data_IF_804534070179
#
_entry.id   IF_804534070179
#
_cell.length_a   1.000
_cell.length_b   1.000
_cell.length_c   1.000
_cell.angle_alpha   90.00
_cell.angle_beta   90.00
_cell.angle_gamma   90.00
#
_symmetry.space_group_name_H-M   'P 1'
#
loop_
_entity.id
_entity.type
_entity.pdbx_description
1 polymer ?
#
# COMPACT_ATOMS: atom_id res chain seq x y z
N UNK A 1 -6.80 14.59 -7.31
CA UNK A 1 -6.10 15.45 -7.23
C UNK A 1 -5.37 15.16 -5.74
N UNK A 2 -6.26 16.05 -4.76
CA UNK A 2 -5.98 15.75 -2.86
C UNK A 2 -6.22 14.98 -2.59
N UNK A 3 -6.63 13.67 -2.53
CA UNK A 3 -6.49 12.61 -2.36
C UNK A 3 -5.26 11.83 -2.62
N UNK A 4 -4.87 11.97 -3.80
CA UNK A 4 -3.04 11.33 -4.24
C UNK A 4 -2.11 12.27 -3.81
N UNK A 5 -2.70 13.67 -2.96
CA UNK A 5 -1.50 14.22 -2.54
C UNK A 5 -1.45 13.87 -0.79
N UNK A 6 -2.56 13.78 0.00
CA UNK A 6 -2.72 13.40 1.09
C UNK A 6 -2.10 11.90 1.19
N UNK A 7 -2.26 10.91 -0.10
CA UNK A 7 -1.62 9.35 0.39
C UNK A 7 -0.15 9.63 0.30
N UNK A 8 0.36 10.56 -1.00
CA UNK A 8 1.85 10.70 -0.40
C UNK A 8 2.17 11.09 0.54
N UNK A 9 1.40 12.33 1.94
CA UNK A 9 1.82 12.69 2.93
C UNK A 9 1.36 11.83 3.76
N UNK A 10 0.98 10.82 3.64
CA UNK A 10 1.19 9.56 4.61
C UNK A 10 2.10 8.66 4.18
N UNK A 11 2.14 8.38 3.03
CA UNK A 11 3.78 7.56 2.73
C UNK A 11 4.61 7.89 3.27
N UNK A 12 5.42 9.31 3.28
CA UNK A 12 6.59 9.99 3.75
C UNK A 12 6.30 9.91 4.78
N UNK A 13 5.30 9.50 5.83
CA UNK A 13 5.58 9.21 7.48
C UNK A 13 5.67 8.18 7.88
N UNK A 14 4.65 7.42 7.22
CA UNK A 14 4.44 6.15 7.26
C UNK A 14 5.90 4.88 7.53
N UNK A 15 6.36 4.35 8.37
CA UNK A 15 7.35 3.31 8.73
C UNK A 15 7.34 1.98 7.59
N UNK A 16 8.24 1.55 7.43
CA UNK A 16 8.47 0.88 6.50
C UNK A 16 7.73 -0.62 7.41
N UNK A 17 7.37 -1.39 6.65
CA UNK A 17 6.81 -3.02 6.91
C UNK A 17 7.93 -3.74 7.60
N UNK A 18 7.32 -4.32 9.17
CA UNK A 18 8.25 -5.49 9.64
C UNK A 18 7.64 -7.09 9.05
N UNK A 19 8.70 -7.68 8.73
CA UNK A 19 8.32 -9.09 8.42
C UNK A 19 7.26 -9.90 9.46
N UNK A 20 7.76 -9.55 10.75
CA UNK A 20 6.25 -10.03 11.59
C UNK A 20 5.13 -9.49 11.63
N UNK A 21 4.42 -8.73 10.81
CA UNK A 21 3.27 -8.88 10.33
C UNK A 21 2.34 -9.79 9.95
N UNK A 22 1.25 -10.20 10.54
CA UNK A 22 0.26 -11.25 10.84
C UNK A 22 0.26 -11.71 9.13
N UNK A 23 -0.14 -10.85 8.49
CA UNK A 23 -0.58 -10.64 6.82
C UNK A 23 0.83 -11.57 6.27
N UNK A 24 1.64 -11.31 6.28
CA UNK A 24 3.29 -11.42 5.73
C UNK A 24 3.48 -12.62 5.94
N UNK A 25 3.51 -12.78 7.66
CA UNK A 25 3.43 -14.54 8.05
C UNK A 25 2.52 -15.00 7.52
N UNK A 26 1.94 -15.19 7.40
CA UNK A 26 0.40 -16.50 6.73
C UNK A 26 0.53 -16.31 5.51
N UNK A 27 1.17 -15.50 5.09
CA UNK A 27 1.16 -15.73 3.29
C UNK A 27 2.58 -15.94 2.90
N UNK A 28 3.88 -16.33 4.39
CA UNK A 28 5.17 -16.08 3.49
C UNK A 28 5.83 -15.27 2.68
N UNK A 29 5.50 -13.76 3.15
CA UNK A 29 5.83 -13.24 2.02
C UNK A 29 6.74 -11.43 2.98
N UNK A 30 7.59 -11.64 1.79
CA UNK A 30 8.51 -10.56 2.16
C UNK A 30 7.90 -9.33 2.21
N UNK A 31 8.44 -8.08 3.83
CA UNK A 31 8.12 -6.58 3.52
C UNK A 31 8.24 -5.76 2.17
N UNK A 32 9.28 -6.22 1.65
CA UNK A 32 9.45 -5.16 0.87
C UNK A 32 9.60 -4.06 1.00
N UNK A 33 8.77 -3.00 0.29
CA UNK A 33 8.72 -1.45 0.04
C UNK A 33 7.68 -1.19 1.31
N UNK A 34 6.77 -2.31 1.36
CA UNK A 34 5.51 -2.02 2.08
C UNK A 34 5.38 -1.04 3.87
N UNK A 35 4.27 -0.51 3.34
CA UNK A 35 4.63 0.82 4.73
C UNK A 35 3.27 -0.13 5.86
N UNK A 36 3.71 0.90 7.02
CA UNK A 36 1.95 0.48 8.03
C UNK A 36 1.68 1.82 8.23
N UNK A 37 0.35 1.58 8.36
CA UNK A 37 -0.39 2.77 9.06
C UNK A 37 0.29 3.04 10.32
N UNK A 38 0.76 4.24 9.97
CA UNK A 38 1.18 4.74 11.49
C UNK A 38 0.10 4.89 13.15
N UNK A 39 0.36 4.86 14.10
CA UNK A 39 -0.25 4.86 15.47
C UNK A 39 -1.38 5.58 15.49
N UNK A 40 -0.81 7.36 15.01
CA UNK A 40 -2.10 8.19 15.18
C UNK A 40 -1.61 9.25 13.39
N UNK A 41 -2.33 10.06 13.54
CA UNK A 41 -1.78 11.24 12.81
C UNK A 41 -1.44 12.20 12.85
N UNK A 42 -0.83 12.20 13.92
CA UNK A 42 -0.10 13.78 14.53
C UNK A 42 1.27 14.09 13.96
N UNK A 43 1.54 13.31 12.84
CA UNK A 43 2.94 13.82 11.78
C UNK A 43 2.45 14.40 10.28
N UNK A 44 0.88 14.22 10.12
CA UNK A 44 0.42 14.93 9.26
C UNK A 44 0.15 16.13 9.44
N UNK A 45 -0.15 16.84 8.19
CA UNK A 45 -0.59 18.01 8.26
C UNK A 45 -1.86 18.30 8.74
N UNK A 46 -2.44 19.17 9.79
CA UNK A 46 -3.34 19.65 10.54
C UNK A 46 -4.75 19.68 9.55
N UNK A 47 -4.87 19.87 8.54
CA UNK A 47 -5.63 20.12 7.38
C UNK A 47 -5.78 18.96 6.82
N UNK A 48 -5.13 17.74 7.13
CA UNK A 48 -5.30 16.37 6.37
C UNK A 48 -6.73 15.93 6.59
N UNK A 49 -6.87 15.72 5.47
CA UNK A 49 -8.00 14.35 4.86
C UNK A 49 -8.28 12.89 5.49
N UNK A 50 -6.76 12.91 5.95
CA UNK A 50 -6.79 11.41 6.55
C UNK A 50 -7.06 11.43 8.04
N UNK A 51 -7.49 10.38 8.75
CA UNK A 51 -7.98 9.98 10.05
C UNK A 51 -7.47 8.60 10.15
N UNK A 52 -6.80 8.57 11.73
CA UNK A 52 -5.99 6.96 11.89
C UNK A 52 -6.70 6.67 13.41
N UNK A 53 -7.63 5.55 12.85
CA UNK A 53 -7.63 5.01 14.25
C UNK A 53 -6.91 4.43 14.89
N UNK A 54 -6.81 3.94 16.12
CA UNK A 54 -6.01 2.92 16.84
C UNK A 54 -6.26 1.63 16.77
N UNK A 55 -7.77 1.30 16.31
CA UNK A 55 -8.49 -0.18 15.79
C UNK A 55 -9.08 0.17 14.92
N UNK A 56 -9.92 -1.20 14.71
CA UNK A 56 -11.45 -1.07 13.79
C UNK A 56 -12.38 -0.26 13.89
N UNK A 57 -12.66 -0.37 15.73
CA UNK A 57 -13.61 0.04 15.91
C UNK A 57 -13.76 1.66 16.20
N UNK A 58 -12.85 2.03 16.44
CA UNK A 58 -12.22 3.77 16.50
C UNK A 58 -12.24 4.10 14.60
N UNK A 59 -11.64 3.67 14.12
CA UNK A 59 -11.75 3.87 12.51
C UNK A 59 -13.02 3.99 12.17
N UNK A 60 -14.13 2.87 12.41
CA UNK A 60 -15.82 2.94 12.11
C UNK A 60 -16.28 4.33 12.34
N UNK A 61 -15.88 4.40 13.64
CA UNK A 61 -16.33 5.86 14.28
C UNK A 61 -15.79 7.31 13.83
N UNK A 62 -14.36 7.07 13.44
CA UNK A 62 -14.18 8.08 12.72
C UNK A 62 -14.37 8.07 11.35
N UNK A 63 -14.95 7.27 10.83
CA UNK A 63 -16.26 7.28 9.21
C UNK A 63 -17.17 7.84 9.11
N UNK A 64 -18.02 7.49 10.45
CA UNK A 64 -18.97 7.40 10.38
C UNK A 64 -18.82 9.70 10.91
N UNK A 65 -18.16 10.11 12.07
CA UNK A 65 -18.06 11.35 12.13
C UNK A 65 -17.35 12.38 10.87
N UNK A 66 -16.69 11.71 10.14
CA UNK A 66 -15.86 12.60 9.46
C UNK A 66 -16.44 11.87 7.79
N UNK A 67 -17.62 12.59 7.55
CA UNK A 67 -17.65 11.70 5.96
C UNK A 67 -16.74 12.80 5.47
N UNK A 68 -16.08 12.18 4.10
CA UNK A 68 -15.60 12.70 3.06
C UNK A 68 -13.65 12.70 3.50
N UNK A 69 -13.53 12.19 4.61
CA UNK A 69 -12.39 12.09 5.32
C UNK A 69 -11.67 10.60 4.87
N UNK A 70 -10.44 9.96 4.39
CA UNK A 70 -9.84 9.19 4.32
C UNK A 70 -8.96 8.63 5.70
N UNK A 71 -9.68 7.39 6.15
CA UNK A 71 -10.11 6.96 7.49
C UNK A 71 -9.18 5.48 7.40
N UNK A 72 -8.14 5.53 8.24
CA UNK A 72 -7.34 4.53 7.85
C UNK A 72 -6.95 3.37 9.45
N UNK A 73 -6.74 2.20 9.69
CA UNK A 73 -6.53 1.79 10.58
C UNK A 73 -5.05 1.33 10.86
N UNK A 74 -4.63 1.76 12.41
CA UNK A 74 -3.29 1.82 12.50
C UNK A 74 -2.30 0.43 12.81
N UNK A 75 -2.02 -0.01 12.07
CA UNK A 75 -1.06 -1.33 11.93
C UNK A 75 -1.64 -2.03 10.70
N UNK A 76 -2.48 -1.42 9.81
CA UNK A 76 -2.76 -2.16 8.38
C UNK A 76 -1.46 -2.06 7.61
N UNK A 77 -1.03 -2.78 6.42
CA UNK A 77 -0.29 -2.79 5.97
C UNK A 77 -0.81 -1.52 4.87
N UNK A 78 0.03 -0.33 3.59
CA UNK A 78 0.01 0.01 2.87
C UNK A 78 0.75 -0.42 1.58
N UNK A 79 0.16 -0.60 0.39
CA UNK A 79 0.72 -1.24 -0.76
C UNK A 79 0.48 -0.12 -1.66
N UNK A 80 1.90 0.81 -2.03
CA UNK A 80 1.72 2.10 -3.04
C UNK A 80 1.07 1.52 -4.33
N UNK A 81 0.07 2.50 -5.16
CA UNK A 81 0.19 1.70 -6.57
C UNK A 81 0.02 3.12 -7.50
N UNK A 82 0.80 3.23 -8.27
CA UNK A 82 2.29 3.68 -9.17
C UNK A 82 1.06 3.52 -10.84
N UNK A 83 1.87 5.30 -11.52
CA UNK A 83 1.04 4.89 -12.88
C UNK A 83 2.23 4.57 -13.48
N UNK A 84 2.50 4.87 -14.58
CA UNK A 84 3.61 4.45 -15.84
C UNK A 84 4.70 5.12 -15.58
N UNK A 85 4.56 6.65 -14.82
CA UNK A 85 5.41 7.69 -14.94
C UNK A 85 6.03 7.46 -13.38
N UNK A 86 5.42 6.52 -12.60
CA UNK A 86 5.80 6.70 -10.84
C UNK A 86 5.35 7.42 -10.02
N UNK A 87 3.95 8.11 -10.95
CA UNK A 87 2.78 9.16 -9.96
C UNK A 87 2.01 7.66 -9.20
N UNK A 88 2.29 7.92 -7.95
CA UNK A 88 1.61 7.06 -6.59
C UNK A 88 0.26 7.80 -6.47
N UNK A 89 -0.86 7.13 -6.90
CA UNK A 89 -2.45 7.37 -7.26
C UNK A 89 -2.87 7.33 -6.40
N UNK A 90 -2.74 5.96 -5.74
CA UNK A 90 -3.44 4.92 -4.47
C UNK A 90 -2.68 4.12 -3.48
N UNK A 91 -2.90 3.88 -2.24
CA UNK A 91 -2.46 2.92 -1.37
C UNK A 91 -3.53 1.67 -1.56
N UNK A 92 -3.34 0.24 -1.57
CA UNK A 92 -4.38 -0.73 -1.08
C UNK A 92 -3.90 -0.88 0.14
N UNK A 93 -4.87 -0.62 1.20
CA UNK A 93 -4.45 -1.18 3.04
C UNK A 93 -5.30 -2.75 2.62
N UNK A 94 -4.13 -3.42 3.76
CA UNK A 94 -4.47 -5.03 3.93
C UNK A 94 -4.22 -4.88 5.56
N UNK A 95 -5.43 -5.78 5.84
CA UNK A 95 -4.91 -5.67 7.32
C UNK A 95 -4.71 -7.32 7.81
N UNK A 96 -4.22 -7.50 9.19
CA UNK A 96 -3.44 -8.57 9.46
C UNK A 96 -4.40 -9.75 8.65
N UNK A 97 -5.33 -9.91 8.92
CA UNK A 97 -6.18 -11.09 8.42
C UNK A 97 -6.60 -11.08 7.27
N UNK A 98 -5.99 -10.37 6.22
CA UNK A 98 -5.93 -10.32 4.84
C UNK A 98 -6.80 -9.17 4.18
N UNK A 99 -7.93 -8.92 4.59
CA UNK A 99 -9.21 -8.23 3.54
C UNK A 99 -8.44 -6.76 3.14
N UNK A 100 -8.52 -6.58 2.24
CA UNK A 100 -8.04 -4.79 1.53
C UNK A 100 -8.75 -4.90 1.10
N UNK A 101 -8.22 -3.27 0.93
CA UNK A 101 -8.98 -2.44 0.86
C UNK A 101 -8.60 -1.35 -0.24
N UNK A 102 -8.89 -0.39 -1.45
CA UNK A 102 -8.55 0.67 -1.77
C UNK A 102 -8.46 2.13 -0.92
N UNK A 103 -8.10 2.66 -0.98
CA UNK A 103 -8.69 4.46 -0.43
C UNK A 103 -9.84 5.09 -1.30
N UNK A 104 -10.96 5.12 -0.62
CA UNK A 104 -12.26 5.80 -1.00
C UNK A 104 -11.92 7.56 -1.96
N UNK A 105 -12.02 7.44 -3.64
CA UNK A 105 -12.19 8.17 -4.33
C UNK A 105 -10.43 8.25 -4.24
N UNK A 106 -10.03 7.53 -4.52
CA UNK A 106 -8.60 7.31 -5.20
C UNK A 106 -8.80 6.63 -6.63
N UNK A 107 -7.41 6.70 -7.58
CA UNK A 107 -7.89 6.05 -8.90
C UNK A 107 -7.41 5.05 -8.54
N UNK A 108 -7.53 4.19 -8.73
CA UNK A 108 -7.30 2.46 -8.55
C UNK A 108 -6.83 1.96 -10.26
N UNK A 109 -7.18 2.34 -11.23
CA UNK A 109 -7.22 2.08 -12.77
C UNK A 109 -5.95 2.65 -13.32
N UNK A 110 -5.29 1.51 -14.01
CA UNK A 110 -4.30 2.17 -14.67
C UNK A 110 -3.02 1.90 -13.69
N UNK A 111 -2.62 1.80 -12.44
CA UNK A 111 -2.24 1.37 -11.66
C UNK A 111 -1.86 0.33 -10.68
N UNK A 112 -0.34 0.29 -10.37
CA UNK A 112 -0.06 -1.04 -10.40
C UNK A 112 0.88 -1.14 -9.25
N UNK A 113 1.66 -2.11 -8.53
CA UNK A 113 2.99 -2.38 -7.86
C UNK A 113 3.84 -3.12 -8.56
N UNK A 114 5.32 -2.28 -8.71
CA UNK A 114 6.43 -3.35 -8.57
C UNK A 114 7.05 -4.03 -7.56
N UNK A 115 7.26 -5.57 -7.36
CA UNK A 115 7.59 -6.40 -6.45
C UNK A 115 9.03 -6.62 -7.01
N UNK A 116 9.98 -5.70 -6.43
CA UNK A 116 11.61 -5.98 -6.46
C UNK A 116 12.50 -6.53 -5.30
N UNK A 117 13.22 -7.49 -5.47
CA UNK A 117 14.06 -8.08 -4.71
C UNK A 117 14.85 -6.41 -4.25
N UNK A 118 15.68 -5.65 -5.11
CA UNK A 118 16.01 -4.19 -4.74
C UNK A 118 15.64 -3.21 -4.45
N UNK A 119 14.31 -3.14 -4.21
CA UNK A 119 13.06 -2.27 -4.23
C UNK A 119 13.55 -1.27 -5.36
N UNK A 120 13.67 -1.73 -6.38
CA UNK A 120 13.74 -0.60 -7.90
C UNK A 120 12.70 0.39 -8.11
N UNK A 121 11.35 -0.05 -7.54
CA UNK A 121 10.31 0.27 -8.28
C UNK A 121 9.97 -0.17 -9.60
N UNK A 122 9.55 0.90 -10.43
CA UNK A 122 9.01 1.14 -11.88
C UNK A 122 10.42 0.85 -12.52
N UNK A 123 11.41 1.14 -12.26
CA UNK A 123 13.10 0.69 -12.77
C UNK A 123 13.33 -0.54 -13.42
N UNK A 124 12.85 -1.29 -11.71
CA UNK A 124 13.44 -2.71 -11.79
C UNK A 124 12.74 -3.37 -12.99
N UNK A 125 11.67 -3.13 -14.09
CA UNK A 125 11.14 -3.00 -15.21
C UNK A 125 11.95 -2.74 -16.54
N UNK A 126 13.29 -1.78 -16.54
CA UNK A 126 13.69 -1.22 -17.61
C UNK A 126 14.77 -2.90 -17.73
N UNK A 127 14.79 -2.68 -19.39
CA UNK A 127 15.43 -3.38 -19.60
C UNK A 127 14.81 -5.16 -20.10
N UNK A 128 14.17 -5.48 -18.98
CA UNK A 128 13.48 -6.76 -19.04
C UNK A 128 13.14 -7.63 -20.14
N UNK A 129 13.17 -8.59 -20.48
CA UNK A 129 13.22 -9.15 -21.75
C UNK A 129 11.08 -9.97 -21.73
N UNK A 130 10.91 -9.58 -20.53
CA UNK A 130 9.34 -9.89 -20.33
C UNK A 130 8.88 -9.65 -19.28
N UNK A 131 7.23 -9.20 -18.75
CA UNK A 131 6.83 -8.93 -17.65
C UNK A 131 6.17 -9.99 -17.33
N UNK A 132 6.25 -10.46 -15.51
CA UNK A 132 5.66 -11.22 -14.98
C UNK A 132 4.42 -10.72 -14.15
N UNK A 133 3.29 -10.93 -14.30
CA UNK A 133 2.05 -9.57 -13.64
C UNK A 133 1.61 -11.09 -12.98
N UNK A 134 1.14 -10.90 -11.63
CA UNK A 134 0.08 -10.98 -10.20
C UNK A 134 -0.95 -10.39 -9.96
N UNK A 135 -2.23 -11.04 -9.63
CA UNK A 135 -3.15 -9.81 -9.22
C UNK A 135 -2.64 -9.33 -7.91
N UNK A 136 -2.32 -9.78 -7.11
CA UNK A 136 -2.40 -9.57 -5.78
C UNK A 136 -0.32 -9.54 -4.72
N UNK A 137 -0.04 -8.43 -3.96
CA UNK A 137 1.40 -8.51 -3.57
C UNK A 137 1.93 -9.90 -3.30
N UNK A 138 1.31 -10.72 -2.30
CA UNK A 138 1.87 -11.84 -2.26
C UNK A 138 2.22 -13.04 -2.79
N UNK A 139 1.44 -13.42 -4.08
CA UNK A 139 1.69 -13.82 -5.17
C UNK A 139 2.49 -13.22 -6.15
N UNK A 140 2.44 -12.18 -5.96
CA UNK A 140 3.52 -11.43 -6.94
C UNK A 140 5.25 -11.21 -5.96
N UNK A 141 5.51 -11.36 -4.63
CA UNK A 141 6.47 -11.35 -3.67
C UNK A 141 6.83 -12.89 -4.16
N UNK A 142 6.00 -13.99 -4.12
CA UNK A 142 5.87 -15.75 -4.19
C UNK A 142 6.77 -15.54 -5.50
N UNK A 143 6.59 -15.34 -6.56
CA UNK A 143 6.72 -15.24 -8.26
C UNK A 143 8.33 -14.26 -8.32
N UNK A 144 8.35 -13.07 -7.50
CA UNK A 144 9.46 -12.26 -7.84
C UNK A 144 10.60 -13.89 -6.87
N UNK A 145 10.25 -14.00 -6.08
CA UNK A 145 11.61 -15.08 -5.34
C UNK A 145 11.66 -16.08 -5.85
N UNK A 146 10.79 -16.95 -6.58
CA UNK A 146 10.64 -17.68 -7.52
C UNK A 146 11.36 -17.65 -8.68
N UNK A 147 11.18 -16.92 -9.52
CA UNK A 147 11.67 -16.52 -10.88
C UNK A 147 13.19 -15.51 -10.64
N UNK A 148 13.47 -15.16 -9.58
CA UNK A 148 14.48 -14.26 -9.54
C UNK A 148 14.54 -12.91 -10.21
N UNK A 149 13.22 -12.42 -10.41
CA UNK A 149 12.53 -11.07 -11.40
C UNK A 149 11.59 -10.12 -10.79
N UNK A 150 11.74 -9.37 -11.61
CA UNK A 150 10.82 -8.23 -10.66
C UNK A 150 9.48 -8.39 -11.31
N UNK A 151 8.28 -8.34 -10.76
CA UNK A 151 6.76 -8.98 -10.66
C UNK A 151 5.66 -8.16 -10.86
N UNK A 152 4.73 -7.45 -11.21
CA UNK A 152 4.11 -6.30 -11.54
C UNK A 152 2.99 -7.21 -10.91
N UNK A 153 2.36 -6.24 -9.46
CA UNK A 153 1.31 -6.28 -8.92
C UNK A 153 0.07 -5.67 -9.63
N UNK A 154 -1.15 -6.22 -10.01
CA UNK A 154 -1.76 -5.35 -11.24
C UNK A 154 -3.41 -5.24 -10.26
N UNK A 155 -3.61 -5.64 -9.60
CA UNK A 155 -4.75 -4.85 -8.61
C UNK A 155 -5.94 -5.57 -9.74
N UNK A 156 -6.21 -6.45 -9.65
CA UNK A 156 -7.84 -6.81 -10.67
C UNK A 156 -8.66 -6.99 -9.33
#
# INVERSE_FOLDING_TARGET
MKVAEAIKELLAIAPLADSEHPYLLDKNARPGDLRIVPENADALPADSMIKIGKDWKEAKALREENPGSIVLTAGDLLLPAEDINGQTWTVQTIQPGGAKFFVTGSKKESNFHVVDSEHRGLAALDNVKAIVIAEGYATADTLSQALSCPVVAAFD
#
